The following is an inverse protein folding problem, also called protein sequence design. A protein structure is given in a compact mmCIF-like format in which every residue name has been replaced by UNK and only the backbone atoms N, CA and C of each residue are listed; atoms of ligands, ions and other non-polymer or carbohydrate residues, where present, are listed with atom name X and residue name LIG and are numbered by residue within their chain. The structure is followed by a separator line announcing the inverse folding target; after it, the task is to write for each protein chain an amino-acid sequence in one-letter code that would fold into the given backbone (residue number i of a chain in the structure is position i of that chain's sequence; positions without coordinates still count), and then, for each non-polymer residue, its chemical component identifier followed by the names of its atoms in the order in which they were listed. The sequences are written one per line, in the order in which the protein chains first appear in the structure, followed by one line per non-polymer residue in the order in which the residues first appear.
data_IF_913233705594
#
_entry.id   IF_913233705594
#
_cell.length_a   1.000
_cell.length_b   1.000
_cell.length_c   1.000
_cell.angle_alpha   90.00
_cell.angle_beta   90.00
_cell.angle_gamma   90.00
#
_symmetry.space_group_name_H-M   'P 1'
#
loop_
_entity.id
_entity.type
_entity.pdbx_description
1 polymer ?
#
# COMPACT_ATOMS: atom_id res chain seq x y z
N UNK A 1 -6.71 -1.92 -26.54
CA UNK A 1 -7.68 -1.36 -25.67
C UNK A 1 -8.36 -2.07 -24.41
N UNK A 2 -7.83 -1.72 -23.07
CA UNK A 2 -8.92 -2.52 -22.02
C UNK A 2 -9.78 -2.28 -21.59
N UNK A 3 -10.99 -2.57 -22.48
CA UNK A 3 -12.28 -1.79 -21.94
C UNK A 3 -12.60 -1.88 -20.88
N UNK A 4 -12.89 -1.38 -19.83
CA UNK A 4 -13.57 -1.02 -18.77
C UNK A 4 -12.89 -1.14 -17.05
N UNK A 5 -11.66 -1.76 -17.30
CA UNK A 5 -10.74 -2.00 -16.08
C UNK A 5 -9.96 -0.31 -15.78
N UNK A 6 -11.14 0.36 -14.77
CA UNK A 6 -10.89 1.75 -14.09
C UNK A 6 -10.18 1.06 -12.55
N UNK A 7 -8.52 0.88 -12.72
CA UNK A 7 -7.73 0.67 -11.83
C UNK A 7 -8.28 2.12 -10.74
N UNK A 8 -8.71 1.34 -9.99
CA UNK A 8 -9.64 2.10 -8.28
C UNK A 8 -8.02 2.37 -7.20
N UNK A 9 -7.39 3.19 -7.07
CA UNK A 9 -6.18 3.18 -6.17
C UNK A 9 -6.18 4.66 -5.75
N UNK A 10 -7.32 5.22 -5.39
CA UNK A 10 -7.74 6.59 -5.30
C UNK A 10 -8.56 6.36 -4.48
N UNK A 11 -8.13 7.30 -3.18
CA UNK A 11 -9.27 7.12 -2.20
C UNK A 11 -9.46 8.83 -1.40
N UNK A 12 -10.64 9.02 -1.36
CA UNK A 12 -11.01 10.23 -0.37
C UNK A 12 -10.60 10.30 1.44
N UNK A 13 -10.56 8.76 1.54
CA UNK A 13 -10.24 9.62 3.45
C UNK A 13 -9.34 8.78 3.83
N UNK A 14 -8.83 8.44 4.78
CA UNK A 14 -7.57 7.62 5.62
C UNK A 14 -8.37 7.48 7.06
N UNK A 15 -8.33 5.95 7.39
CA UNK A 15 -9.14 5.79 8.39
C UNK A 15 -7.31 5.29 9.48
N UNK A 16 -7.61 6.86 10.71
CA UNK A 16 -6.44 6.52 11.14
C UNK A 16 -7.00 6.36 12.93
N UNK A 17 -7.94 5.88 13.28
CA UNK A 17 -7.84 6.02 14.41
C UNK A 17 -9.27 4.37 14.56
N UNK A 18 -9.53 3.97 13.85
CA UNK A 18 -10.45 2.47 13.99
C UNK A 18 -9.30 1.29 13.88
N UNK A 19 -9.17 0.45 14.84
CA UNK A 19 -7.93 -0.49 14.42
C UNK A 19 -8.63 -1.81 13.50
N UNK A 20 -9.84 -2.08 13.38
CA UNK A 20 -10.59 -3.06 12.86
C UNK A 20 -11.22 -2.92 11.39
N UNK A 21 -10.57 -1.40 10.85
CA UNK A 21 -11.28 -1.07 9.65
C UNK A 21 -9.53 -0.48 9.02
N UNK A 22 -9.93 -1.14 7.14
CA UNK A 22 -8.85 -0.59 6.56
C UNK A 22 -8.41 0.64 6.80
N UNK A 23 -7.14 1.04 6.44
CA UNK A 23 -6.58 2.49 6.31
C UNK A 23 -7.17 3.00 5.60
N UNK A 24 -7.07 2.40 4.40
CA UNK A 24 -7.98 3.40 3.35
C UNK A 24 -9.56 3.16 2.89
N UNK A 25 -10.02 4.11 3.13
CA UNK A 25 -11.44 4.24 2.82
C UNK A 25 -12.47 5.70 1.92
N UNK A 26 -13.46 5.10 1.58
CA UNK A 26 -14.01 5.88 0.58
C UNK A 26 -13.30 5.98 -0.66
N UNK A 27 -13.20 4.64 -1.12
CA UNK A 27 -12.54 4.55 -2.64
C UNK A 27 -13.70 5.41 -3.66
N UNK A 28 -12.73 6.22 -4.75
CA UNK A 28 -13.36 7.13 -5.37
C UNK A 28 -13.98 6.02 -6.81
N UNK A 29 -15.48 6.22 -7.20
CA UNK A 29 -15.87 5.84 -7.88
C UNK A 29 -15.84 6.43 -9.30
N UNK A 30 -14.82 6.37 -10.22
CA UNK A 30 -14.08 6.93 -11.28
C UNK A 30 -15.05 7.34 -12.36
N UNK A 31 -15.84 6.35 -12.43
CA UNK A 31 -16.50 6.14 -13.53
C UNK A 31 -18.05 7.50 -13.81
N UNK A 32 -18.29 7.80 -11.88
CA UNK A 32 -19.06 8.78 -11.61
C UNK A 32 -18.77 10.73 -11.44
N UNK A 33 -17.48 10.08 -11.84
CA UNK A 33 -16.76 11.62 -11.41
C UNK A 33 -16.42 12.20 -13.00
N UNK A 34 -17.45 13.84 -13.27
CA UNK A 34 -16.78 14.27 -14.26
C UNK A 34 -16.17 15.51 -14.33
N UNK A 35 -15.63 15.77 -12.58
CA UNK A 35 -15.16 17.12 -12.55
C UNK A 35 -14.13 16.56 -11.86
N UNK A 36 -13.13 17.59 -11.27
CA UNK A 36 -11.44 17.29 -10.67
C UNK A 36 -12.27 17.43 -9.14
N UNK A 37 -11.26 16.01 -8.44
CA UNK A 37 -12.19 15.77 -6.95
C UNK A 37 -10.92 15.58 -6.15
N UNK A 38 -11.10 16.27 -5.16
CA UNK A 38 -9.95 16.02 -3.92
C UNK A 38 -9.95 14.87 -3.68
N UNK A 39 -9.02 14.40 -3.30
CA UNK A 39 -8.46 12.75 -2.92
C UNK A 39 -7.44 13.02 -1.57
N UNK A 40 -7.48 11.63 -0.89
CA UNK A 40 -6.14 12.25 -0.04
C UNK A 40 -4.88 10.76 -0.15
N UNK A 41 -5.36 9.78 -0.94
CA UNK A 41 -4.19 8.97 -1.52
C UNK A 41 -4.40 8.09 -2.87
N UNK A 42 -3.22 8.16 -3.68
CA UNK A 42 -2.99 7.59 -4.75
C UNK A 42 -2.00 6.95 -4.84
N UNK A 43 -1.98 6.09 -5.80
CA UNK A 43 -0.31 5.54 -6.59
C UNK A 43 0.39 5.94 -7.38
N UNK A 44 1.78 5.99 -7.55
CA UNK A 44 2.51 6.95 -8.44
C UNK A 44 2.43 6.52 -9.86
N UNK A 45 1.19 6.06 -10.20
CA UNK A 45 0.95 5.98 -12.03
C UNK A 45 0.38 7.13 -12.22
N UNK A 46 1.17 8.22 -12.96
CA UNK A 46 0.60 9.12 -13.26
C UNK A 46 0.46 10.53 -12.62
N UNK A 47 1.16 10.29 -11.49
CA UNK A 47 1.52 11.42 -10.44
C UNK A 47 1.95 12.11 -10.85
N UNK A 48 1.52 13.56 -10.76
CA UNK A 48 2.23 15.16 -11.46
C UNK A 48 2.11 15.76 -9.63
N UNK A 49 3.39 16.71 -9.16
CA UNK A 49 3.67 16.88 -8.35
C UNK A 49 4.41 18.38 -8.43
N UNK A 50 3.81 19.19 -7.75
CA UNK A 50 4.28 20.73 -8.08
C UNK A 50 5.38 20.70 -7.37
N UNK A 51 6.19 21.73 -7.52
CA UNK A 51 8.13 21.48 -7.09
C UNK A 51 7.68 22.30 -6.31
N UNK A 52 7.13 22.70 -5.30
CA UNK A 52 6.69 23.57 -3.68
C UNK A 52 6.24 22.43 -3.36
N UNK A 53 5.25 21.40 -3.26
CA UNK A 53 5.35 20.29 -2.66
C UNK A 53 6.78 19.60 -2.34
N UNK A 54 7.64 19.35 -3.04
CA UNK A 54 8.62 18.33 -2.90
C UNK A 54 9.31 19.44 -2.15
N UNK A 55 9.93 20.94 -2.43
CA UNK A 55 10.58 21.66 -1.43
C UNK A 55 10.09 21.66 -0.11
N UNK A 56 9.02 21.61 0.00
CA UNK A 56 8.32 21.24 1.52
C UNK A 56 8.64 20.35 2.02
N UNK A 57 7.83 18.55 1.85
CA UNK A 57 7.76 17.29 2.09
C UNK A 57 8.81 16.96 1.75
N UNK A 58 9.98 16.84 0.89
CA UNK A 58 11.31 16.41 0.23
C UNK A 58 10.46 15.28 -0.67
N UNK A 59 11.43 14.42 -1.05
CA UNK A 59 11.30 13.39 -2.15
C UNK A 59 10.35 12.16 -0.91
N UNK A 60 10.03 11.08 -2.09
CA UNK A 60 9.49 9.53 -1.41
C UNK A 60 10.82 8.66 -0.76
N UNK A 61 9.70 8.50 0.64
CA UNK A 61 11.35 7.81 1.09
C UNK A 61 11.53 6.45 0.75
N UNK A 62 12.67 6.41 0.13
CA UNK A 62 13.43 5.41 -0.47
C UNK A 62 13.93 4.16 0.73
N UNK A 63 13.62 4.51 1.61
CA UNK A 63 13.16 3.06 3.24
C UNK A 63 12.45 2.05 2.56
N UNK A 64 11.43 2.94 1.93
CA UNK A 64 10.36 2.01 2.07
C UNK A 64 10.20 1.02 0.63
N UNK A 65 11.26 1.70 -0.17
CA UNK A 65 11.64 0.56 -1.61
C UNK A 65 11.02 0.09 -2.70
N UNK A 66 9.46 -0.50 -1.87
CA UNK A 66 8.33 -1.37 -2.72
C UNK A 66 6.84 -1.17 -1.51
N UNK A 67 6.11 -0.65 -2.03
CA UNK A 67 4.49 -0.55 -1.13
C UNK A 67 5.05 0.37 -0.25
N UNK A 68 3.91 1.14 -0.20
CA UNK A 68 3.54 1.96 0.56
C UNK A 68 4.31 3.18 0.67
N UNK A 69 5.19 3.31 -0.42
CA UNK A 69 5.81 5.04 -0.70
C UNK A 69 4.67 6.09 -1.27
N UNK A 70 4.22 5.76 -2.02
CA UNK A 70 3.25 5.99 -2.49
C UNK A 70 2.01 6.79 -1.76
N UNK A 71 1.64 5.98 -0.45
CA UNK A 71 0.19 6.37 0.11
C UNK A 71 1.27 7.28 1.74
N UNK A 72 2.75 7.02 2.02
CA UNK A 72 3.52 7.70 2.61
C UNK A 72 3.65 9.41 2.22
N UNK A 73 3.42 9.30 1.09
CA UNK A 73 4.25 10.48 0.05
C UNK A 73 2.33 11.58 0.21
N UNK A 74 1.67 10.65 -0.16
CA UNK A 74 0.51 11.41 -0.16
C UNK A 74 0.05 11.84 1.40
N UNK A 75 0.40 11.33 2.20
CA UNK A 75 0.14 11.19 3.95
C UNK A 75 0.72 12.64 3.99
N UNK A 76 1.86 12.59 3.47
CA UNK A 76 2.52 13.94 4.36
C UNK A 76 2.28 15.17 3.22
N UNK A 77 1.85 14.78 1.72
CA UNK A 77 1.11 15.95 1.14
C UNK A 77 0.50 16.57 2.23
N UNK A 78 -0.65 15.89 2.36
CA UNK A 78 -1.92 16.20 3.06
C UNK A 78 -1.81 16.72 4.32
N UNK A 79 -0.67 16.24 5.10
CA UNK A 79 -0.19 16.58 6.31
C UNK A 79 0.18 18.00 6.57
N UNK A 80 0.94 18.34 5.34
CA UNK A 80 1.84 19.75 4.89
C UNK A 80 0.69 20.51 4.52
N UNK A 81 -0.46 20.43 4.40
CA UNK A 81 -1.72 21.12 4.16
C UNK A 81 -1.79 21.62 2.85
N UNK A 82 -1.25 20.49 1.94
CA UNK A 82 -1.74 20.58 0.20
C UNK A 82 -2.56 19.49 -0.04
N UNK A 83 -3.51 20.17 -0.99
CA UNK A 83 -4.57 19.10 -1.53
C UNK A 83 -3.99 17.92 -3.05
N UNK A 84 -4.20 17.04 -3.12
CA UNK A 84 -4.44 16.10 -4.00
C UNK A 84 -5.54 16.06 -4.87
N UNK A 85 -5.79 16.29 -5.92
CA UNK A 85 -6.64 15.86 -7.16
C UNK A 85 -6.74 14.78 -8.18
N UNK A 86 -8.12 14.43 -7.89
CA UNK A 86 -7.80 13.70 -9.38
C UNK A 86 -8.85 13.87 -10.29
N UNK A 87 -8.05 14.11 -11.50
CA UNK A 87 -8.31 14.83 -12.80
C UNK A 87 -9.13 13.90 -13.72
N UNK A 88 -10.36 13.88 -13.95
CA UNK A 88 -10.80 12.86 -14.58
C UNK A 88 -10.47 12.86 -16.16
N UNK A 89 -10.11 13.70 -16.90
CA UNK A 89 -10.00 14.27 -18.10
C UNK A 89 -7.99 14.06 -18.32
N UNK A 90 -7.60 13.69 -17.36
CA UNK A 90 -6.00 13.18 -17.41
C UNK A 90 -5.89 11.74 -17.50
N UNK A 91 -6.05 11.28 -18.65
CA UNK A 91 -5.90 10.48 -19.05
C UNK A 91 -4.46 9.28 -19.61
N UNK A 92 -3.99 8.33 -19.23
CA UNK A 92 -2.99 7.45 -19.01
C UNK A 92 -3.11 6.21 -19.58
N UNK A 93 -2.60 5.75 -20.48
CA UNK A 93 -2.25 4.21 -20.97
C UNK A 93 -1.77 3.31 -20.09
N UNK A 94 -1.87 2.66 -19.72
CA UNK A 94 -1.00 1.54 -19.13
C UNK A 94 -0.77 0.20 -19.63
N UNK A 95 0.61 -0.13 -20.45
CA UNK A 95 0.52 -1.47 -21.00
C UNK A 95 0.96 -2.42 -19.58
N UNK A 96 0.19 -3.59 -20.11
CA UNK A 96 0.56 -4.74 -19.23
C UNK A 96 1.62 -5.10 -18.94
N UNK A 97 2.56 -5.27 -18.03
CA UNK A 97 4.01 -5.99 -17.90
C UNK A 97 4.03 -7.16 -17.24
N UNK A 98 2.97 -7.62 -17.34
CA UNK A 98 3.09 -9.15 -16.74
C UNK A 98 1.87 -10.14 -17.11
N UNK A 99 2.20 -11.14 -17.58
CA UNK A 99 0.83 -12.35 -17.49
C UNK A 99 1.82 -13.42 -17.13
N UNK A 100 0.85 -13.35 -16.24
CA UNK A 100 1.49 -14.52 -15.07
C UNK A 100 0.12 -15.80 -15.34
N UNK A 101 0.39 -16.98 -15.86
CA UNK A 101 -0.53 -17.91 -16.38
C UNK A 101 -1.50 -18.76 -15.67
N UNK A 102 -0.94 -18.77 -14.31
CA UNK A 102 -1.67 -19.24 -12.80
C UNK A 102 -1.42 -18.79 -11.50
N UNK A 103 -2.18 -18.85 -11.07
CA UNK A 103 -2.14 -18.35 -9.46
C UNK A 103 -0.87 -18.85 -8.89
N UNK A 104 -0.51 -20.01 -9.03
CA UNK A 104 0.76 -20.32 -7.98
C UNK A 104 2.00 -19.39 -8.73
N UNK A 105 2.34 -19.38 -9.86
CA UNK A 105 3.20 -18.27 -10.63
C UNK A 105 3.62 -17.52 -10.32
N UNK A 106 2.22 -16.86 -10.18
CA UNK A 106 1.90 -15.05 -9.88
C UNK A 106 2.45 -15.23 -8.72
N UNK A 107 2.13 -15.70 -7.37
CA UNK A 107 2.24 -15.80 -6.38
C UNK A 107 4.17 -15.77 -5.75
N UNK A 108 4.00 -17.10 -6.59
CA UNK A 108 5.80 -16.99 -6.50
C UNK A 108 6.70 -16.07 -6.51
N UNK A 109 6.10 -15.36 -8.17
CA UNK A 109 6.93 -14.01 -8.44
C UNK A 109 6.83 -12.68 -7.52
N UNK A 110 5.34 -12.82 -6.92
CA UNK A 110 5.24 -12.15 -5.91
C UNK A 110 5.30 -11.83 -4.31
N UNK A 111 5.25 -13.16 -4.29
CA UNK A 111 5.86 -13.64 -2.63
C UNK A 111 6.99 -12.80 -1.98
N UNK A 112 8.09 -12.27 -2.37
CA UNK A 112 9.20 -11.28 -1.80
C UNK A 112 8.49 -9.84 -1.01
N UNK A 113 7.47 -9.36 -2.59
CA UNK A 113 6.64 -8.23 -1.93
C UNK A 113 6.09 -8.15 -1.44
N UNK A 114 5.19 -9.72 -0.75
CA UNK A 114 4.57 -9.52 0.21
C UNK A 114 5.24 -9.02 1.44
N UNK A 115 6.00 -9.57 1.87
CA UNK A 115 7.28 -9.38 2.85
C UNK A 115 7.34 -7.63 3.30
N UNK A 116 7.61 -6.77 2.34
CA UNK A 116 7.42 -5.21 2.40
C UNK A 116 5.93 -4.74 2.80
N UNK A 117 5.52 -5.45 2.09
CA UNK A 117 3.94 -5.36 2.55
C UNK A 117 3.92 -5.29 3.82
N UNK A 118 3.87 -6.40 4.15
CA UNK A 118 3.45 -6.61 5.80
C UNK A 118 4.13 -5.37 6.42
N UNK A 119 5.53 -5.38 6.30
CA UNK A 119 6.22 -4.58 7.27
C UNK A 119 6.15 -3.13 6.48
N UNK A 120 5.82 -2.45 5.52
CA UNK A 120 5.18 -1.18 5.19
C UNK A 120 3.86 -0.70 5.77
N UNK A 121 3.35 -1.57 5.90
CA UNK A 121 1.50 -1.44 5.85
C UNK A 121 1.71 -1.10 7.65
N UNK A 122 2.53 -2.05 8.20
CA UNK A 122 2.74 -1.91 9.67
C UNK A 122 3.29 -0.48 10.27
N UNK A 123 4.64 -0.08 9.51
CA UNK A 123 5.02 1.25 9.33
C UNK A 123 4.12 2.04 9.52
N UNK A 124 3.24 2.46 8.30
CA UNK A 124 2.22 3.38 8.15
C UNK A 124 1.25 3.61 9.27
N UNK A 125 0.78 2.26 9.88
CA UNK A 125 -0.11 2.03 10.73
C UNK A 125 0.80 2.88 12.14
N UNK A 126 1.99 2.36 12.44
CA UNK A 126 2.28 2.69 13.34
C UNK A 126 3.00 4.29 13.60
N UNK A 127 3.58 4.69 12.46
CA UNK A 127 3.65 6.35 12.25
C UNK A 127 2.47 7.14 12.24
N UNK A 128 1.33 6.82 11.45
CA UNK A 128 0.71 7.51 11.25
C UNK A 128 -0.77 7.48 12.27
N UNK A 129 -0.92 6.04 12.85
CA UNK A 129 -1.66 5.85 13.59
C UNK A 129 -2.00 6.79 15.31
N UNK A 130 -3.73 7.23 15.31
CA UNK A 130 -3.77 8.76 16.09
C UNK A 130 -3.90 7.79 17.19
N UNK A 131 -3.68 6.23 17.99
CA UNK A 131 -4.09 5.41 18.88
C UNK A 131 -3.46 4.34 19.17
N UNK A 132 -2.91 3.73 20.03
CA UNK A 132 -2.35 2.89 20.29
C UNK A 132 -3.26 1.42 19.69
N UNK A 133 -4.30 1.25 19.73
CA UNK A 133 -4.93 0.27 18.89
C UNK A 133 -4.63 0.05 17.55
N UNK A 134 -4.69 1.49 16.90
CA UNK A 134 -4.26 1.45 15.64
C UNK A 134 -2.84 0.75 14.82
N UNK A 135 -1.68 1.97 16.11
CA UNK A 135 -0.61 1.46 15.90
C UNK A 135 -0.10 0.35 15.73
N UNK A 136 -0.30 -0.45 17.29
CA UNK A 136 -0.19 -1.73 17.38
C UNK A 136 -0.70 -2.59 17.12
N UNK A 137 -2.27 -3.00 17.11
CA UNK A 137 -2.94 -3.99 16.39
C UNK A 137 -3.32 -4.29 14.87
N UNK A 138 -3.88 -2.74 14.27
CA UNK A 138 -3.87 -2.96 12.85
C UNK A 138 -2.95 -3.90 12.05
N UNK A 139 -1.77 -3.54 12.61
CA UNK A 139 -0.71 -4.84 12.08
C UNK A 139 -0.68 -6.11 11.71
N UNK A 140 -1.36 -6.49 12.75
CA UNK A 140 -1.74 -7.80 13.18
C UNK A 140 -2.53 -8.69 11.81
N UNK A 141 -3.65 -7.68 11.71
CA UNK A 141 -4.63 -8.24 10.47
C UNK A 141 -3.82 -8.41 9.43
N UNK A 142 -2.89 -8.09 8.88
CA UNK A 142 -1.90 -8.33 7.44
C UNK A 142 -0.98 -9.45 8.00
N UNK A 143 -0.91 -9.53 9.16
CA UNK A 143 0.32 -10.61 9.64
C UNK A 143 -0.87 -11.97 9.48
N UNK A 144 -1.74 -11.96 10.56
CA UNK A 144 -2.46 -13.28 10.74
C UNK A 144 -2.99 -13.42 9.12
N UNK A 145 -3.27 -12.66 8.63
CA UNK A 145 -3.79 -13.23 7.01
C UNK A 145 -2.55 -13.77 6.17
N UNK A 146 -1.72 -13.66 6.08
CA UNK A 146 -0.66 -14.10 5.80
C UNK A 146 -0.15 -15.18 5.98
N UNK A 147 -0.35 -15.48 7.27
CA UNK A 147 0.20 -16.39 8.18
C UNK A 147 -1.06 -17.49 7.89
N UNK A 148 -2.51 -17.16 8.16
CA UNK A 148 -3.05 -17.91 7.57
C UNK A 148 -2.90 -18.26 5.83
N UNK A 149 -2.68 -17.80 5.11
CA UNK A 149 -2.29 -18.25 3.69
C UNK A 149 -1.07 -19.22 3.65
N UNK A 150 -0.24 -18.82 4.40
CA UNK A 150 1.35 -19.95 4.55
C UNK A 150 0.92 -20.92 5.17
N UNK A 151 0.28 -21.27 5.96
CA UNK A 151 -0.61 -22.77 6.95
C UNK A 151 -0.88 -23.30 6.00
N UNK A 152 -2.19 -22.62 5.08
CA UNK A 152 -2.75 -23.32 4.41
C UNK A 152 -2.28 -23.61 2.78
N UNK A 153 -1.39 -22.94 2.13
CA UNK A 153 -0.83 -23.53 1.66
C UNK A 153 0.35 -24.37 1.15
N UNK A 154 1.01 -24.01 2.24
CA UNK A 154 1.98 -25.00 2.72
C UNK A 154 2.11 -26.58 2.32
N UNK A 155 0.70 -26.85 2.87
CA UNK A 155 0.79 -28.46 2.76
C UNK A 155 0.31 -28.73 1.50
N UNK A 156 -0.21 -28.00 0.10
CA UNK A 156 -0.30 -28.20 -0.46
C UNK A 156 0.17 -27.44 -2.03
N UNK A 157 1.30 -26.86 -1.97
CA UNK A 157 1.94 -25.69 -2.68
C UNK A 157 3.20 -25.44 -2.47
N UNK A 158 4.53 -25.58 -3.06
CA UNK A 158 5.34 -24.98 -2.74
C UNK A 158 5.79 -23.42 -3.14
N UNK A 159 5.13 -22.41 -2.88
CA UNK A 159 4.82 -21.14 -2.88
C UNK A 159 5.20 -20.83 -1.44
N UNK A 160 4.76 -20.88 -0.68
CA UNK A 160 5.34 -20.68 1.16
C UNK A 160 5.97 -21.55 1.53
N UNK A 161 6.44 -21.59 2.27
CA UNK A 161 7.27 -22.69 3.31
C UNK A 161 7.01 -21.72 4.75
N UNK A 162 7.08 -23.41 5.77
CA UNK A 162 7.12 -22.89 6.84
C UNK A 162 7.97 -21.60 7.87
N UNK A 163 8.90 -21.76 7.16
CA UNK A 163 9.99 -20.56 7.50
C UNK A 163 9.27 -18.73 6.95
N UNK A 164 8.40 -18.93 6.30
CA UNK A 164 8.10 -17.92 6.24
C UNK A 164 7.20 -16.98 7.07
N UNK A 165 6.55 -18.16 8.03
CA UNK A 165 5.72 -17.35 8.86
C UNK A 165 6.69 -16.61 9.99
N UNK A 166 8.07 -17.17 10.15
CA UNK A 166 8.81 -15.98 11.46
C UNK A 166 9.31 -14.97 10.20
N UNK A 167 9.26 -15.15 8.82
CA UNK A 167 9.69 -14.13 8.19
C UNK A 167 8.47 -12.83 8.37
N UNK A 168 7.53 -13.05 7.98
CA UNK A 168 6.14 -12.23 8.56
C UNK A 168 6.37 -11.56 9.68
N UNK A 169 6.60 -12.55 10.50
CA UNK A 169 6.47 -12.04 12.40
C UNK A 169 7.63 -11.28 12.14
N UNK A 170 8.67 -11.43 11.30
CA UNK A 170 10.24 -10.55 11.58
C UNK A 170 9.63 -9.40 10.89
N UNK A 171 8.87 -9.25 9.98
CA UNK A 171 8.33 -8.24 8.88
C UNK A 171 7.60 -7.14 9.74
N UNK A 172 6.33 -7.78 10.52
CA UNK A 172 5.72 -6.99 11.59
C UNK A 172 6.76 -6.20 12.69
N UNK A 173 7.68 -6.98 13.05
CA UNK A 173 8.47 -6.03 14.22
C UNK A 173 9.12 -5.22 13.51
N UNK A 174 9.68 -5.35 12.68
CA UNK A 174 10.57 -4.59 11.53
C UNK A 174 9.61 -2.92 11.29
N UNK A 175 8.43 -2.94 10.90
CA UNK A 175 7.69 -2.49 11.01
C UNK A 175 6.95 -1.45 12.14
N UNK A 176 6.88 -1.88 13.14
CA UNK A 176 7.00 -1.22 14.86
C UNK A 176 7.92 -0.42 15.03
N UNK A 177 9.37 -1.40 14.92
CA UNK A 177 10.14 -0.76 14.71
C UNK A 177 10.65 0.69 14.46
N UNK A 178 10.24 0.95 12.95
CA UNK A 178 10.60 2.09 12.04
C UNK A 178 11.78 1.26 11.45
N UNK A 179 12.15 0.18 11.10
CA UNK A 179 13.49 -0.73 10.56
C UNK A 179 13.17 -0.87 9.30
N UNK A 180 13.31 0.27 7.96
CA UNK A 180 12.86 0.35 6.95
C UNK A 180 14.39 -0.38 6.02
N UNK A 181 14.22 -0.04 4.72
CA UNK A 181 15.43 -0.45 3.73
C UNK A 181 15.16 -1.91 2.71
N UNK A 182 16.02 -1.91 2.55
CA UNK A 182 16.14 -3.13 1.71
C UNK A 182 16.59 -4.65 2.67
N UNK A 183 15.78 -5.39 2.33
CA UNK A 183 15.53 -6.60 3.06
C UNK A 183 17.16 -7.23 3.15
N UNK A 184 17.60 -7.92 3.99
CA UNK A 184 18.94 -8.63 4.10
C UNK A 184 18.56 -10.18 4.52
#
# INVERSE_FOLDING_TARGET
LLEGKVFTNDFCSYNLTQPFRSMYQDKLAKREVTAPVEIVGTAFEGLFVRREVVATIGLPNKELFIFCDDTDYCLRTVLAGYKILYIPQALMDKHKFFSADNWKERNRKKKWKRFYQVRNSTYLNHHYGKNWAVRYLRGWHGVLGYMAVVIGTCAFTDVYQWSDLAKFWRMYRDGIRERLGIMK
#
